data_IF_550959503302
#
_entry.id   IF_550959503302
#
_cell.length_a   1.000
_cell.length_b   1.000
_cell.length_c   1.000
_cell.angle_alpha   90.00
_cell.angle_beta   90.00
_cell.angle_gamma   90.00
#
_symmetry.space_group_name_H-M   'P 1'
#
loop_
_entity.id
_entity.type
_entity.pdbx_description
1 polymer ?
#
# COMPACT_ATOMS: atom_id res chain seq x y z
N UNK A 1 -16.04 10.86 -6.83
CA UNK A 1 -17.25 11.46 -7.40
C UNK A 1 -18.36 10.12 -7.78
N UNK A 2 -17.97 9.63 -9.15
CA UNK A 2 -18.51 8.41 -9.85
C UNK A 2 -19.27 7.62 -8.68
N UNK A 3 -18.95 6.72 -8.11
CA UNK A 3 -19.16 5.85 -6.94
C UNK A 3 -20.25 6.32 -6.08
N UNK A 4 -20.11 7.96 -5.69
CA UNK A 4 -20.65 8.19 -5.09
C UNK A 4 -22.15 9.33 -5.31
N UNK A 5 -21.85 8.83 -6.65
CA UNK A 5 -23.10 9.72 -7.44
C UNK A 5 -23.09 11.24 -7.16
N UNK A 6 -22.25 11.98 -7.64
CA UNK A 6 -21.70 13.13 -7.39
C UNK A 6 -21.43 13.50 -9.21
N UNK A 7 -22.64 13.35 -9.39
CA UNK A 7 -22.48 13.48 -11.15
C UNK A 7 -22.20 15.14 -11.49
N UNK A 8 -23.46 15.69 -10.82
CA UNK A 8 -22.47 17.31 -11.20
C UNK A 8 -21.07 17.87 -10.92
N UNK A 9 -20.53 17.67 -10.17
CA UNK A 9 -19.01 17.53 -9.61
C UNK A 9 -18.28 16.91 -10.84
N UNK A 10 -18.44 15.67 -11.13
CA UNK A 10 -17.69 14.43 -12.07
C UNK A 10 -17.88 15.60 -13.29
N UNK A 11 -18.91 15.80 -14.27
CA UNK A 11 -19.02 16.71 -15.47
C UNK A 11 -17.88 18.10 -15.19
N UNK A 12 -18.82 18.75 -13.81
CA UNK A 12 -17.32 19.96 -13.48
C UNK A 12 -15.78 19.68 -13.86
N UNK A 13 -15.50 18.39 -13.54
CA UNK A 13 -13.97 18.03 -13.66
C UNK A 13 -14.01 17.47 -14.82
N UNK A 14 -14.35 16.77 -15.31
CA UNK A 14 -14.51 16.10 -16.71
C UNK A 14 -14.39 17.32 -17.73
N UNK A 15 -15.37 18.51 -17.93
CA UNK A 15 -15.05 19.26 -18.70
C UNK A 15 -14.58 20.84 -18.53
N UNK A 16 -14.12 21.08 -17.52
CA UNK A 16 -12.86 22.25 -17.23
C UNK A 16 -11.68 21.84 -16.99
N UNK A 17 -11.39 20.68 -16.39
CA UNK A 17 -9.79 20.12 -15.91
C UNK A 17 -9.70 19.03 -17.00
N UNK A 18 -10.41 18.12 -16.88
CA UNK A 18 -9.64 16.97 -17.66
C UNK A 18 -9.46 17.09 -19.07
N UNK A 19 -10.61 17.68 -19.93
CA UNK A 19 -10.62 18.02 -21.48
C UNK A 19 -9.43 18.80 -21.45
N UNK A 20 -8.50 19.66 -20.40
CA UNK A 20 -8.24 20.89 -20.57
C UNK A 20 -6.41 20.53 -20.54
N UNK A 21 -6.33 19.49 -19.90
CA UNK A 21 -5.01 18.84 -19.07
C UNK A 21 -4.40 18.72 -20.51
N UNK A 22 -3.05 19.15 -20.06
CA UNK A 22 -1.58 19.01 -20.85
C UNK A 22 -0.84 18.97 -20.49
N UNK A 23 -0.13 17.26 -20.73
CA UNK A 23 0.93 16.72 -20.08
C UNK A 23 2.22 17.08 -20.98
N UNK A 24 2.10 17.86 -21.67
CA UNK A 24 3.48 18.67 -21.78
C UNK A 24 3.91 19.61 -21.35
N UNK A 25 3.37 19.85 -19.91
CA UNK A 25 4.04 21.12 -18.94
C UNK A 25 3.46 21.01 -17.40
N UNK A 26 4.75 20.96 -16.92
CA UNK A 26 4.73 20.69 -15.55
C UNK A 26 5.36 21.59 -14.80
N UNK A 27 5.26 22.64 -13.75
CA UNK A 27 6.31 23.31 -12.99
C UNK A 27 7.45 22.52 -12.19
N UNK A 28 7.64 20.89 -12.07
CA UNK A 28 8.38 20.22 -11.85
C UNK A 28 8.57 18.76 -12.63
N UNK A 29 9.77 18.05 -11.93
CA UNK A 29 9.88 16.51 -12.72
C UNK A 29 8.27 15.96 -12.24
N UNK A 30 7.95 15.23 -13.06
CA UNK A 30 6.98 13.86 -12.83
C UNK A 30 7.27 12.64 -12.24
N UNK A 31 7.33 12.33 -11.08
CA UNK A 31 7.85 10.89 -10.36
C UNK A 31 7.06 9.51 -11.10
N UNK A 32 7.59 8.86 -11.77
CA UNK A 32 7.01 7.79 -12.22
C UNK A 32 5.40 7.25 -12.27
N UNK A 33 6.01 6.55 -10.65
CA UNK A 33 5.20 5.80 -9.88
C UNK A 33 3.78 6.43 -9.49
N UNK A 34 4.05 7.94 -9.00
CA UNK A 34 2.74 8.47 -8.77
C UNK A 34 1.98 8.66 -9.37
N UNK A 35 2.99 9.27 -10.91
CA UNK A 35 1.96 9.36 -11.93
C UNK A 35 0.84 8.40 -12.60
N UNK A 36 1.52 7.29 -12.44
CA UNK A 36 1.14 5.77 -12.95
C UNK A 36 -0.39 5.43 -12.11
N UNK A 37 -0.02 5.22 -10.86
CA UNK A 37 -1.30 5.56 -9.53
C UNK A 37 -2.19 6.34 -9.34
N UNK A 38 -1.64 7.24 -9.86
CA UNK A 38 -3.19 8.64 -9.25
C UNK A 38 -3.38 8.55 -10.71
N UNK A 39 -2.49 9.20 -11.88
CA UNK A 39 -3.21 10.17 -13.06
C UNK A 39 -3.89 8.93 -14.18
N UNK A 40 -3.02 8.36 -14.56
CA UNK A 40 -3.51 7.03 -14.99
C UNK A 40 -4.55 6.36 -14.81
N UNK A 41 -4.08 5.68 -13.84
CA UNK A 41 -4.86 5.15 -12.60
C UNK A 41 -6.55 5.65 -12.48
N UNK A 42 -6.78 7.02 -12.35
CA UNK A 42 -7.78 7.61 -12.10
C UNK A 42 -8.62 8.06 -13.77
N UNK A 43 -8.25 7.89 -14.51
CA UNK A 43 -8.45 8.10 -15.96
C UNK A 43 -8.95 6.97 -16.80
N UNK A 44 -8.34 5.51 -16.19
CA UNK A 44 -8.87 4.14 -16.73
C UNK A 44 -10.19 3.99 -15.79
N UNK A 45 -9.93 4.28 -14.34
CA UNK A 45 -11.05 4.38 -14.11
C UNK A 45 -12.34 4.81 -14.23
N UNK A 46 -11.90 5.89 -14.28
CA UNK A 46 -13.01 6.78 -14.86
C UNK A 46 -13.83 6.49 -15.72
N UNK A 47 -12.75 6.11 -17.01
CA UNK A 47 -13.14 5.60 -18.29
C UNK A 47 -13.85 3.65 -18.18
N UNK A 48 -13.59 2.91 -17.07
CA UNK A 48 -14.17 1.66 -17.00
C UNK A 48 -15.84 1.94 -16.53
N UNK A 49 -15.75 2.94 -15.60
CA UNK A 49 -17.48 3.78 -14.78
C UNK A 49 -18.53 4.32 -15.87
N UNK A 50 -17.77 5.18 -16.88
CA UNK A 50 -18.50 6.36 -17.44
C UNK A 50 -18.14 5.76 -18.78
N UNK A 51 -17.04 5.78 -19.33
CA UNK A 51 -16.84 5.08 -20.83
C UNK A 51 -17.06 6.65 -21.84
N UNK A 52 -16.60 7.51 -21.37
CA UNK A 52 -15.99 9.02 -21.99
C UNK A 52 -14.62 8.62 -22.75
N UNK A 53 -14.76 8.54 -23.67
CA UNK A 53 -13.72 8.02 -24.74
C UNK A 53 -12.43 9.23 -24.27
N UNK A 54 -12.71 10.76 -23.97
CA UNK A 54 -11.85 11.19 -24.19
C UNK A 54 -11.03 10.71 -22.51
N UNK A 55 -11.53 10.19 -21.53
CA UNK A 55 -10.12 9.97 -20.10
C UNK A 55 -9.34 8.68 -21.12
N UNK A 56 -9.87 7.66 -21.89
CA UNK A 56 -8.89 6.89 -22.44
C UNK A 56 -7.92 7.43 -23.42
N UNK A 57 -8.70 8.64 -24.27
CA UNK A 57 -7.38 9.30 -25.20
C UNK A 57 -6.45 10.08 -24.17
N UNK A 58 -6.77 10.71 -22.86
CA UNK A 58 -6.14 11.37 -22.09
C UNK A 58 -5.07 10.26 -21.50
N UNK A 59 -5.26 8.62 -21.10
CA UNK A 59 -4.63 7.81 -20.99
C UNK A 59 -3.33 7.09 -21.08
N UNK A 60 -3.76 7.38 -22.98
CA UNK A 60 -2.78 7.02 -23.90
C UNK A 60 -2.11 8.05 -24.14
N UNK A 61 -2.68 9.35 -24.03
CA UNK A 61 -1.58 10.63 -24.45
C UNK A 61 -0.13 10.66 -23.03
N UNK A 62 -1.03 10.56 -22.31
CA UNK A 62 -0.18 10.66 -20.60
C UNK A 62 1.32 9.23 -20.37
N UNK A 63 0.13 8.15 -20.90
CA UNK A 63 1.30 6.91 -20.83
C UNK A 63 2.39 7.05 -21.95
N UNK A 64 1.90 7.40 -23.20
CA UNK A 64 3.02 7.00 -24.20
C UNK A 64 4.07 8.69 -24.09
N UNK A 65 3.79 9.79 -23.79
CA UNK A 65 4.06 11.22 -23.35
C UNK A 65 5.25 10.68 -22.18
N UNK A 66 5.04 10.68 -21.01
CA UNK A 66 5.04 10.99 -19.75
C UNK A 66 5.99 9.27 -19.27
N UNK A 67 5.32 8.11 -19.64
CA UNK A 67 5.54 6.98 -18.92
C UNK A 67 6.23 5.94 -19.48
N UNK A 68 6.02 5.42 -20.36
CA UNK A 68 6.65 4.58 -21.45
C UNK A 68 7.92 5.10 -22.13
N UNK A 69 8.33 6.55 -21.78
CA UNK A 69 9.80 6.94 -21.97
C UNK A 69 10.54 6.89 -20.55
N UNK A 70 10.31 6.75 -19.36
CA UNK A 70 10.93 6.07 -18.34
C UNK A 70 11.60 4.70 -18.46
N UNK A 71 10.95 3.71 -19.33
CA UNK A 71 11.61 2.65 -19.36
C UNK A 71 12.89 2.46 -20.49
N UNK A 72 13.83 1.82 -19.49
CA UNK A 72 15.38 1.93 -19.92
C UNK A 72 14.95 0.72 -21.42
N UNK A 73 15.64 1.27 -22.41
CA UNK A 73 15.61 0.33 -23.42
C UNK A 73 16.00 -0.86 -23.63
N UNK A 74 17.34 -1.20 -22.89
CA UNK A 74 17.74 -1.85 -22.32
C UNK A 74 18.00 -2.93 -20.98
N UNK A 75 17.49 -2.45 -19.66
CA UNK A 75 17.63 -3.34 -19.17
C UNK A 75 15.69 -3.30 -18.66
N UNK A 76 15.09 -2.49 -19.36
CA UNK A 76 14.02 -2.73 -18.93
C UNK A 76 13.29 -1.87 -17.50
N UNK A 77 13.71 -1.54 -16.89
CA UNK A 77 13.65 -0.59 -15.58
C UNK A 77 13.17 0.49 -16.16
N UNK A 78 12.78 1.39 -15.50
CA UNK A 78 11.95 2.56 -15.23
C UNK A 78 12.91 3.57 -14.61
N UNK A 79 12.94 5.16 -15.03
CA UNK A 79 13.78 6.02 -14.52
C UNK A 79 12.87 6.24 -13.39
N UNK A 80 13.08 6.99 -12.62
CA UNK A 80 11.86 7.42 -11.15
C UNK A 80 11.08 9.30 -11.31
N UNK A 81 12.16 9.60 -12.27
CA UNK A 81 11.18 10.72 -12.84
C UNK A 81 11.33 11.36 -14.56
N UNK A 82 10.55 11.68 -14.70
CA UNK A 82 10.41 12.21 -16.12
C UNK A 82 10.26 13.95 -16.24
N UNK A 83 11.35 14.31 -16.50
CA UNK A 83 11.19 15.97 -16.74
C UNK A 83 9.85 16.21 -18.21
N UNK A 84 9.02 16.85 -17.85
CA UNK A 84 8.01 17.08 -18.35
C UNK A 84 8.48 18.05 -19.33
N UNK A 85 8.70 19.37 -18.92
CA UNK A 85 9.00 20.22 -19.97
C UNK A 85 10.36 19.78 -21.20
N UNK A 86 11.47 19.31 -20.37
CA UNK A 86 12.46 18.48 -21.63
C UNK A 86 12.02 17.35 -21.92
N UNK A 87 10.98 17.22 -22.13
CA UNK A 87 10.35 15.63 -23.18
C UNK A 87 11.32 14.58 -22.52
N UNK A 88 12.25 14.56 -21.34
CA UNK A 88 12.89 13.31 -21.21
C UNK A 88 12.81 12.85 -19.93
N UNK A 89 13.08 11.58 -19.81
CA UNK A 89 13.59 10.89 -18.47
C UNK A 89 14.86 11.77 -17.52
N UNK A 90 14.79 11.53 -16.33
CA UNK A 90 15.68 11.81 -15.61
C UNK A 90 16.40 10.79 -15.15
N UNK A 91 17.96 10.84 -15.95
CA UNK A 91 18.50 9.30 -15.63
C UNK A 91 18.68 8.90 -14.05
N UNK A 92 18.59 8.02 -13.41
CA UNK A 92 18.72 7.88 -11.72
C UNK A 92 19.60 6.61 -12.27
N UNK A 93 20.61 6.05 -11.20
CA UNK A 93 21.41 4.70 -10.71
C UNK A 93 20.39 4.13 -10.32
N UNK A 94 19.31 3.85 -9.68
CA UNK A 94 18.55 2.98 -8.75
C UNK A 94 17.23 3.26 -8.73
N UNK A 95 16.61 2.22 -8.16
CA UNK A 95 15.08 2.13 -8.25
C UNK A 95 14.64 1.11 -6.60
N UNK A 96 12.99 1.49 -6.40
CA UNK A 96 12.74 0.60 -5.48
C UNK A 96 11.86 -0.24 -5.71
N UNK A 97 11.28 -1.51 -5.12
CA UNK A 97 10.42 -2.55 -5.47
C UNK A 97 9.39 -1.77 -5.99
N UNK A 98 8.75 -0.98 -4.95
CA UNK A 98 7.09 0.03 -5.25
C UNK A 98 7.22 0.55 -6.54
N UNK A 99 8.26 1.24 -6.68
CA UNK A 99 8.46 2.33 -7.73
C UNK A 99 8.98 1.72 -9.34
N UNK A 100 9.22 0.07 -9.28
CA UNK A 100 9.17 -0.24 -10.89
C UNK A 100 8.14 -1.69 -10.14
N UNK A 101 7.16 -1.95 -9.58
CA UNK A 101 6.78 -2.94 -9.54
C UNK A 101 5.47 -2.62 -9.82
N UNK A 102 5.18 -1.24 -9.51
CA UNK A 102 3.62 -0.53 -9.84
C UNK A 102 3.11 -0.22 -10.76
N UNK A 103 3.59 -0.16 -11.63
CA UNK A 103 2.80 0.00 -12.98
C UNK A 103 2.23 -1.22 -13.69
N UNK A 104 2.04 -2.72 -13.38
CA UNK A 104 1.35 -3.71 -13.73
C UNK A 104 -0.04 -3.69 -13.99
N UNK A 105 -0.64 -3.11 -13.33
CA UNK A 105 -2.21 -3.45 -12.88
C UNK A 105 -3.12 -2.26 -14.05
N UNK A 106 -2.30 -0.60 -14.01
CA UNK A 106 -2.73 0.20 -14.74
C UNK A 106 -2.15 -0.20 -16.37
N UNK A 107 -1.00 -0.58 -16.53
CA UNK A 107 -0.49 -0.61 -17.75
C UNK A 107 -1.27 -2.04 -18.62
N UNK A 108 -1.17 -3.26 -17.57
CA UNK A 108 -2.21 -4.13 -17.73
C UNK A 108 -3.52 -3.35 -18.35
N UNK A 109 -4.35 -2.90 -17.85
CA UNK A 109 -5.81 -2.57 -17.97
C UNK A 109 -5.61 -1.75 -18.94
N UNK A 110 -4.94 -0.33 -19.35
CA UNK A 110 -4.94 0.13 -20.54
C UNK A 110 -4.41 -0.89 -21.63
N UNK A 111 -3.98 -1.88 -21.43
CA UNK A 111 -3.62 -2.71 -22.78
C UNK A 111 -4.72 -3.54 -23.40
N UNK A 112 -5.49 -3.56 -22.25
CA UNK A 112 -6.74 -4.35 -22.25
C UNK A 112 -7.74 -3.67 -23.06
N UNK A 113 -7.83 -2.39 -22.87
CA UNK A 113 -9.16 -1.32 -23.36
C UNK A 113 -8.07 -0.67 -24.29
N UNK A 114 -7.17 -0.83 -24.84
CA UNK A 114 -6.28 -0.21 -26.67
C UNK A 114 -6.33 -1.35 -27.39
N UNK A 115 -6.09 -2.44 -26.92
CA UNK A 115 -5.69 -3.91 -27.90
C UNK A 115 -3.83 -3.42 -28.08
N UNK A 116 -3.22 -3.05 -27.56
CA UNK A 116 -1.69 -2.40 -27.32
C UNK A 116 -1.22 -3.27 -26.33
N UNK A 117 -0.57 -4.10 -26.22
CA UNK A 117 0.38 -5.04 -25.38
C UNK A 117 1.86 -4.54 -25.37
N UNK A 118 2.34 -3.32 -25.67
CA UNK A 118 2.96 -2.39 -25.22
C UNK A 118 3.30 -2.30 -24.18
N UNK A 119 2.41 -2.04 -23.19
CA UNK A 119 2.42 -1.13 -22.13
C UNK A 119 2.89 -2.62 -21.04
N UNK A 120 1.45 -3.39 -21.19
CA UNK A 120 1.74 -4.75 -20.69
C UNK A 120 2.60 -5.45 -20.57
N UNK A 121 3.62 -5.72 -21.81
CA UNK A 121 4.66 -6.10 -21.75
C UNK A 121 5.59 -5.84 -21.13
N UNK A 122 5.79 -3.96 -21.33
CA UNK A 122 6.93 -3.51 -20.36
C UNK A 122 6.97 -3.64 -18.78
N UNK A 123 5.66 -3.27 -18.89
CA UNK A 123 5.51 -3.39 -16.99
C UNK A 123 5.88 -5.01 -16.23
N UNK A 124 4.95 -6.34 -17.02
CA UNK A 124 5.19 -7.75 -16.38
C UNK A 124 6.55 -8.08 -16.65
N UNK A 125 7.16 -7.72 -17.70
CA UNK A 125 8.31 -7.80 -18.14
C UNK A 125 9.70 -7.73 -17.09
N UNK A 126 9.67 -6.44 -16.04
CA UNK A 126 10.20 -6.08 -15.48
C UNK A 126 10.58 -6.78 -13.72
N UNK A 127 8.94 -6.80 -13.62
CA UNK A 127 8.29 -8.01 -12.97
C UNK A 127 8.84 -9.10 -12.60
N UNK A 128 8.64 -9.84 -13.70
CA UNK A 128 9.03 -10.97 -14.00
C UNK A 128 10.79 -11.50 -13.73
N UNK A 129 11.50 -10.54 -14.77
CA UNK A 129 12.62 -10.46 -14.52
C UNK A 129 13.21 -10.24 -12.75
N UNK A 130 12.47 -9.59 -11.76
CA UNK A 130 12.54 -9.33 -10.31
C UNK A 130 12.34 -10.92 -10.23
N UNK A 131 11.57 -11.37 -9.61
CA UNK A 131 10.63 -12.33 -9.29
C UNK A 131 11.70 -13.50 -9.59
N UNK A 132 12.32 -13.60 -10.80
CA UNK A 132 13.29 -14.85 -11.19
C UNK A 132 14.37 -14.67 -10.52
N UNK A 133 14.93 -13.67 -9.86
CA UNK A 133 16.07 -13.38 -9.56
C UNK A 133 15.95 -14.11 -7.96
N UNK A 134 17.38 -15.00 -7.95
CA UNK A 134 17.00 -15.54 -6.39
C UNK A 134 16.85 -14.49 -5.42
N UNK A 135 15.92 -15.19 -4.37
CA UNK A 135 16.23 -14.58 -3.10
C UNK A 135 16.55 -15.05 -1.63
N UNK A 136 16.78 -14.92 -0.65
CA UNK A 136 17.13 -15.34 0.67
C UNK A 136 16.96 -15.55 1.69
N UNK A 137 15.11 -15.21 1.33
CA UNK A 137 13.69 -15.53 1.54
C UNK A 137 13.00 -15.46 1.04
N UNK A 138 12.33 -16.60 0.79
CA UNK A 138 11.95 -17.07 -0.51
C UNK A 138 10.78 -16.10 -1.07
N UNK A 139 10.72 -15.04 -2.10
CA UNK A 139 9.24 -14.34 -2.14
C UNK A 139 9.86 -13.04 -1.76
N UNK A 140 10.86 -13.37 -0.80
CA UNK A 140 11.34 -11.58 -0.53
C UNK A 140 12.54 -10.99 -1.18
N UNK A 141 12.50 -9.76 -1.45
CA UNK A 141 13.61 -9.25 -2.38
C UNK A 141 14.19 -7.90 -1.58
N UNK A 142 15.51 -7.83 -2.04
CA UNK A 142 15.89 -6.41 -1.56
C UNK A 142 14.76 -5.27 -2.16
N UNK A 143 14.91 -4.18 -1.47
CA UNK A 143 13.78 -2.73 -1.63
C UNK A 143 14.97 -2.07 -3.03
N UNK A 144 16.15 -2.11 -3.06
CA UNK A 144 16.40 -1.60 -3.89
C UNK A 144 17.49 -1.72 -5.29
N UNK A 145 17.11 -1.54 -6.63
CA UNK A 145 17.32 -2.06 -7.64
C UNK A 145 18.55 -1.26 -8.52
N UNK A 146 19.68 -1.31 -8.92
CA UNK A 146 20.35 -0.66 -9.81
C UNK A 146 19.47 -0.44 -11.03
N UNK A 147 18.99 0.11 -12.15
CA UNK A 147 18.43 0.83 -12.94
C UNK A 147 18.88 0.29 -14.45
N UNK A 148 20.13 0.05 -14.59
CA UNK A 148 21.02 -0.66 -15.23
C UNK A 148 22.80 -1.21 -14.82
N UNK A 149 22.89 -2.38 -15.09
CA UNK A 149 22.51 -3.36 -15.69
C UNK A 149 21.39 -3.82 -13.99
N UNK A 150 20.20 -4.19 -14.58
CA UNK A 150 19.26 -4.30 -13.83
C UNK A 150 19.33 -5.53 -12.63
N UNK A 151 19.79 -5.21 -11.28
CA UNK A 151 19.93 -5.95 -10.23
C UNK A 151 19.87 -5.52 -9.22
N UNK A 152 19.29 -6.77 -8.29
CA UNK A 152 19.06 -6.54 -6.46
C UNK A 152 20.68 -5.27 -5.80
N UNK A 153 20.63 -4.80 -4.98
CA UNK A 153 21.81 -4.18 -4.22
C UNK A 153 21.61 -5.00 -2.90
N UNK A 154 23.33 -5.81 -2.89
CA UNK A 154 22.92 -6.61 -1.99
C UNK A 154 22.99 -6.22 -0.36
N UNK A 155 23.25 -5.27 0.03
CA UNK A 155 23.37 -4.65 1.02
C UNK A 155 21.96 -3.65 1.42
N UNK A 156 20.69 -3.96 0.77
CA UNK A 156 19.54 -3.42 0.86
C UNK A 156 18.82 -3.58 1.75
N UNK A 157 18.06 -2.87 2.30
CA UNK A 157 17.05 -3.37 3.28
C UNK A 157 15.67 -4.37 2.69
N UNK A 158 15.76 -4.87 3.03
CA UNK A 158 14.55 -6.22 2.79
C UNK A 158 13.08 -5.76 3.34
N UNK A 159 12.14 -4.68 3.50
CA UNK A 159 10.55 -4.81 3.83
C UNK A 159 9.63 -4.96 3.34
N UNK A 160 8.60 -4.86 3.64
CA UNK A 160 7.44 -5.28 2.67
C UNK A 160 6.00 -4.24 3.07
N UNK A 161 6.83 -2.61 3.98
CA UNK A 161 5.59 -1.09 3.89
C UNK A 161 6.54 -0.69 2.76
N UNK A 162 6.99 1.03 3.58
CA UNK A 162 7.33 2.06 2.61
C UNK A 162 8.14 1.33 1.37
N UNK A 163 8.06 1.88 -0.11
CA UNK A 163 8.89 1.81 -0.87
C UNK A 163 9.08 -0.17 -1.29
N UNK A 164 8.26 -0.98 -0.94
CA UNK A 164 8.38 -2.70 -1.20
C UNK A 164 6.98 -2.60 -1.09
N UNK A 165 5.94 -2.37 -0.11
CA UNK A 165 4.81 -2.67 -0.21
C UNK A 165 4.26 -3.10 -1.59
N UNK A 166 3.77 -1.71 -2.58
CA UNK A 166 2.75 -2.43 -3.51
C UNK A 166 3.34 -3.10 -4.86
N UNK A 167 4.77 -3.58 -4.53
CA UNK A 167 5.52 -4.20 -5.57
C UNK A 167 4.68 -5.60 -4.65
N UNK A 168 4.50 -5.98 -3.70
CA UNK A 168 3.80 -7.55 -3.70
C UNK A 168 2.59 -7.36 -3.42
N UNK A 169 1.44 -6.21 -3.16
CA UNK A 169 0.59 -5.81 -3.67
C UNK A 169 -0.20 -6.27 -4.81
N UNK A 170 1.31 -5.74 -5.98
CA UNK A 170 0.68 -5.99 -7.48
C UNK A 170 0.93 -7.48 -7.71
N UNK A 171 1.32 -8.07 -7.28
CA UNK A 171 1.72 -9.62 -7.46
C UNK A 171 0.28 -10.34 -8.19
N UNK A 172 -0.28 -10.22 -6.76
CA UNK A 172 -1.81 -10.90 -7.05
C UNK A 172 -2.43 -10.04 -7.45
N UNK A 173 -2.42 -8.21 -7.23
CA UNK A 173 -3.33 -7.59 -8.17
C UNK A 173 -3.32 -7.57 -9.56
N UNK A 174 -2.22 -7.87 -10.21
CA UNK A 174 -2.12 -8.17 -11.57
C UNK A 174 -2.15 -9.67 -12.25
N UNK A 175 -1.87 -10.71 -11.09
CA UNK A 175 -2.64 -11.78 -11.43
C UNK A 175 -3.81 -12.10 -11.84
N UNK A 176 -5.25 -11.61 -10.48
CA UNK A 176 -6.31 -11.43 -10.59
C UNK A 176 -6.79 -10.71 -12.28
N UNK A 177 -6.14 -9.74 -12.38
CA UNK A 177 -6.35 -8.36 -13.82
C UNK A 177 -6.17 -9.23 -14.82
N UNK A 178 -5.10 -9.90 -15.06
CA UNK A 178 -4.94 -10.71 -16.05
C UNK A 178 -5.63 -11.89 -16.77
N UNK A 179 -5.67 -11.06 -18.19
CA UNK A 179 -6.79 -12.31 -18.76
C UNK A 179 -5.90 -13.88 -19.27
N UNK A 180 -4.68 -13.52 -19.08
CA UNK A 180 -3.85 -14.97 -18.96
C UNK A 180 -2.53 -15.15 -17.50
N UNK A 181 -3.18 -15.56 -16.89
CA UNK A 181 -2.56 -14.89 -15.51
C UNK A 181 -1.41 -15.84 -15.29
N UNK A 182 0.25 -15.43 -15.30
CA UNK A 182 1.18 -15.93 -14.91
C UNK A 182 1.47 -16.48 -13.24
N UNK A 183 1.59 -17.62 -13.16
CA UNK A 183 1.33 -18.86 -12.51
C UNK A 183 2.94 -18.16 -11.51
N UNK A 184 3.62 -18.20 -12.27
CA UNK A 184 4.87 -17.60 -11.27
C UNK A 184 5.25 -16.29 -10.42
N UNK A 185 3.76 -15.44 -10.59
CA UNK A 185 3.64 -14.14 -10.21
C UNK A 185 3.03 -14.53 -8.71
N UNK A 186 1.70 -15.38 -9.19
CA UNK A 186 1.22 -15.51 -7.68
C UNK A 186 2.04 -17.01 -6.81
N UNK A 187 2.73 -17.49 -7.63
CA UNK A 187 3.39 -18.49 -6.65
C UNK A 187 4.63 -17.49 -6.00
N UNK A 188 5.61 -16.30 -6.48
CA UNK A 188 5.76 -15.07 -6.00
C UNK A 188 5.03 -15.12 -4.57
N UNK A 189 4.05 -14.31 -4.77
CA UNK A 189 3.76 -13.62 -3.92
C UNK A 189 2.62 -14.75 -2.75
N UNK A 190 2.47 -16.18 -2.59
CA UNK A 190 2.50 -16.94 -1.67
C UNK A 190 4.15 -17.42 -0.86
N UNK A 191 4.94 -17.21 -1.95
CA UNK A 191 6.26 -17.30 -0.93
C UNK A 191 6.39 -15.89 -0.32
N UNK A 192 6.49 -15.00 -0.55
CA UNK A 192 6.32 -13.81 0.19
C UNK A 192 5.49 -13.87 1.44
N UNK A 193 4.01 -14.07 1.37
CA UNK A 193 3.22 -13.89 2.38
C UNK A 193 3.64 -15.16 3.20
N UNK A 194 4.36 -15.98 3.24
CA UNK A 194 4.69 -17.42 3.80
C UNK A 194 5.63 -16.97 4.32
N UNK A 195 6.75 -16.28 4.26
CA UNK A 195 7.90 -15.72 4.60
C UNK A 195 7.77 -14.49 5.37
N UNK A 196 7.11 -13.93 4.90
CA UNK A 196 6.49 -12.71 6.36
C UNK A 196 6.07 -13.29 7.23
N UNK A 197 5.48 -13.90 7.10
CA UNK A 197 4.82 -14.65 8.70
C UNK A 197 6.13 -15.20 9.35
N UNK A 198 7.08 -16.16 8.49
CA UNK A 198 7.99 -16.88 9.14
C UNK A 198 9.24 -16.19 9.75
N UNK A 199 9.35 -14.86 8.56
CA UNK A 199 10.97 -14.56 9.09
C UNK A 199 10.43 -13.14 9.60
N UNK A 200 9.20 -12.25 9.54
CA UNK A 200 9.29 -11.21 9.57
C UNK A 200 8.16 -11.02 10.99
N UNK A 201 6.97 -11.65 11.11
CA UNK A 201 6.00 -11.55 11.99
C UNK A 201 6.69 -11.54 13.59
N UNK A 202 6.89 -10.41 13.92
CA UNK A 202 7.19 -10.79 15.60
C UNK A 202 6.18 -10.03 16.72
N UNK A 203 5.76 -10.68 17.77
CA UNK A 203 4.84 -10.04 18.66
C UNK A 203 5.53 -9.77 19.52
N UNK A 204 4.42 -8.61 20.22
CA UNK A 204 5.36 -7.41 20.84
C UNK A 204 5.37 -7.80 22.85
N UNK A 205 6.73 -7.35 23.49
CA UNK A 205 6.25 -8.15 24.69
C UNK A 205 5.61 -7.49 25.39
N UNK A 206 4.62 -6.38 25.34
CA UNK A 206 4.04 -5.51 26.14
C UNK A 206 2.41 -6.72 25.84
N UNK A 207 2.14 -7.46 24.80
CA UNK A 207 0.73 -7.99 24.42
C UNK A 207 1.26 -8.84 23.19
N UNK A 208 1.61 -10.00 23.45
CA UNK A 208 1.71 -10.92 22.50
C UNK A 208 0.88 -11.21 21.46
N UNK A 209 -0.32 -10.59 21.56
CA UNK A 209 -1.58 -10.84 21.04
C UNK A 209 -1.73 -9.85 19.36
N UNK A 210 -0.44 -8.34 19.79
CA UNK A 210 -0.29 -7.82 18.81
C UNK A 210 1.15 -8.02 18.03
N UNK A 211 1.20 -8.26 17.05
CA UNK A 211 2.32 -8.52 15.93
C UNK A 211 2.39 -7.81 15.24
N UNK A 212 3.47 -6.92 15.07
CA UNK A 212 4.15 -6.24 13.98
C UNK A 212 5.28 -7.22 12.65
N UNK A 213 5.23 -6.66 11.82
CA UNK A 213 6.92 -6.90 10.59
C UNK A 213 7.62 -5.73 10.90
N UNK A 214 8.90 -6.72 10.95
CA UNK A 214 10.03 -6.31 11.17
C UNK A 214 10.22 -6.23 9.32
N UNK A 215 11.60 -5.41 9.85
CA UNK A 215 12.71 -5.19 7.91
C UNK A 215 13.78 -5.92 8.32
N UNK A 216 14.27 -6.02 7.60
CA UNK A 216 16.06 -6.66 7.90
C UNK A 216 17.16 -6.26 6.95
N UNK A 217 17.81 -5.62 7.62
CA UNK A 217 18.79 -4.65 6.55
C UNK A 217 20.07 -5.24 7.20
N UNK A 218 21.29 -5.31 6.05
CA UNK A 218 22.80 -5.55 6.92
C UNK A 218 23.08 -6.67 7.61
N UNK A 219 22.04 -7.83 7.74
CA UNK A 219 22.01 -8.63 8.79
C UNK A 219 21.13 -8.21 10.63
N UNK A 220 20.77 -6.68 10.01
CA UNK A 220 19.59 -5.74 11.29
C UNK A 220 18.80 -5.91 11.31
N UNK A 221 17.74 -7.02 12.37
CA UNK A 221 16.32 -6.92 12.41
C UNK A 221 15.84 -5.72 12.86
N UNK A 222 15.22 -4.74 11.75
CA UNK A 222 14.07 -3.67 12.70
C UNK A 222 13.22 -3.69 12.86
N UNK A 223 13.20 -3.61 14.72
CA UNK A 223 11.48 -3.47 14.90
C UNK A 223 10.39 -2.41 14.36
N UNK A 224 10.22 -1.92 13.78
CA UNK A 224 9.76 -0.52 13.40
C UNK A 224 9.46 -0.88 11.73
N UNK A 225 7.60 -0.42 12.31
CA UNK A 225 7.11 -0.28 10.75
C UNK A 225 5.80 0.65 10.46
N UNK A 226 5.69 1.06 9.44
CA UNK A 226 4.62 1.98 8.89
C UNK A 226 3.28 2.08 8.53
N UNK A 227 2.58 2.85 9.01
CA UNK A 227 1.07 2.76 8.52
C UNK A 227 0.66 1.78 7.30
N UNK A 228 1.81 2.42 6.35
CA UNK A 228 1.47 1.56 5.18
C UNK A 228 1.32 0.13 4.85
N UNK A 229 1.99 -0.50 5.45
CA UNK A 229 2.27 -1.96 6.24
C UNK A 229 0.34 -2.71 5.84
N UNK A 230 -0.44 -1.96 6.47
CA UNK A 230 -1.69 -2.20 6.97
C UNK A 230 -2.49 -2.31 5.38
N UNK A 231 -2.56 -2.35 4.37
CA UNK A 231 -2.70 -2.91 2.99
C UNK A 231 -2.48 -4.40 3.23
N UNK A 232 -1.73 -5.03 3.52
CA UNK A 232 -1.58 -6.31 3.66
C UNK A 232 -2.34 -7.53 4.24
N UNK A 233 -3.18 -7.62 5.36
CA UNK A 233 -4.89 -8.40 5.61
C UNK A 233 -5.62 -8.00 4.41
N UNK A 234 -5.77 -6.85 3.59
CA UNK A 234 -7.11 -7.20 2.93
C UNK A 234 -6.16 -7.62 1.38
N UNK A 235 -4.88 -7.36 1.22
CA UNK A 235 -4.44 -8.18 -0.12
C UNK A 235 -4.31 -9.61 0.12
N UNK A 236 -3.94 -10.13 1.45
CA UNK A 236 -3.84 -11.76 1.52
C UNK A 236 -5.27 -11.95 1.49
N UNK A 237 -6.24 -11.57 1.63
CA UNK A 237 -7.90 -12.35 1.51
C UNK A 237 -7.73 -12.36 -0.17
N UNK A 238 -7.44 -11.20 -0.86
CA UNK A 238 -7.35 -11.24 -1.99
C UNK A 238 -6.66 -12.69 -2.96
N UNK A 239 -5.22 -12.42 -2.42
CA UNK A 239 -5.01 -13.58 -2.66
C UNK A 239 -5.31 -15.22 -2.31
N UNK A 240 -5.56 -15.44 -1.13
CA UNK A 240 -6.39 -16.31 -0.68
C UNK A 240 -7.62 -17.22 -1.83
N UNK A 241 -8.29 -16.40 -2.29
CA UNK A 241 -9.20 -16.59 -3.46
C UNK A 241 -8.82 -17.48 -4.19
N UNK A 242 -7.00 -17.07 -4.56
CA UNK A 242 -6.30 -17.59 -5.99
C UNK A 242 -5.60 -18.57 -5.55
N UNK A 243 -5.88 -19.15 -4.07
CA UNK A 243 -5.17 -20.43 -3.61
C UNK A 243 -5.76 -21.28 -3.83
N UNK A 244 -5.00 -22.28 -4.29
CA UNK A 244 -5.76 -23.91 -3.78
C UNK A 244 -5.16 -24.39 -2.51
N UNK A 245 -6.49 -25.56 -1.89
CA UNK A 245 -5.37 -26.20 -0.70
C UNK A 245 -5.94 -25.43 0.87
N UNK A 246 -5.31 -26.02 1.66
CA UNK A 246 -5.70 -25.39 3.08
C UNK A 246 -5.17 -23.62 3.06
N UNK A 247 -6.21 -23.20 3.76
CA UNK A 247 -5.49 -21.75 4.02
C UNK A 247 -5.53 -21.47 5.24
N UNK A 248 -6.41 -21.76 6.17
CA UNK A 248 -6.19 -21.81 7.60
C UNK A 248 -4.58 -21.11 8.10
N UNK A 249 -3.84 -21.15 7.60
CA UNK A 249 -2.31 -20.37 8.27
C UNK A 249 -2.16 -18.70 7.68
N UNK A 250 -2.84 -18.74 6.20
CA UNK A 250 -2.88 -17.67 6.01
C UNK A 250 -4.27 -16.79 6.10
N UNK A 251 -5.33 -17.25 6.87
CA UNK A 251 -6.31 -16.79 6.88
C UNK A 251 -5.99 -16.13 8.76
N UNK A 252 -5.37 -16.96 9.58
CA UNK A 252 -4.72 -16.80 10.85
C UNK A 252 -3.94 -15.59 10.77
N UNK A 253 -2.78 -15.76 10.04
CA UNK A 253 -1.94 -14.62 10.03
C UNK A 253 -2.57 -13.13 9.52
N UNK A 254 -3.67 -13.34 8.67
CA UNK A 254 -4.19 -11.99 7.98
C UNK A 254 -4.92 -11.73 9.31
N UNK A 255 -5.57 -12.23 10.39
CA UNK A 255 -6.57 -11.39 11.39
C UNK A 255 -5.37 -11.39 12.15
N UNK A 256 -4.51 -11.82 12.79
CA UNK A 256 -3.64 -11.23 13.71
C UNK A 256 -3.00 -9.71 13.56
N UNK A 257 -2.66 -9.53 12.09
CA UNK A 257 -2.20 -8.68 11.01
C UNK A 257 -3.74 -7.46 11.37
N UNK A 258 -4.32 -7.84 10.81
CA UNK A 258 -5.68 -6.76 11.12
C UNK A 258 -6.21 -6.61 12.35
N UNK A 259 -6.14 -7.21 12.99
CA UNK A 259 -6.15 -6.78 14.49
C UNK A 259 -4.92 -5.99 15.32
N UNK A 260 -3.49 -6.48 14.56
CA UNK A 260 -2.56 -5.58 15.25
C UNK A 260 -2.50 -3.69 14.25
N UNK A 261 -3.13 -3.64 13.66
CA UNK A 261 -3.19 -2.27 12.49
C UNK A 261 -4.44 -1.98 13.11
N UNK A 262 -5.78 -2.64 13.36
CA UNK A 262 -6.69 -1.98 14.09
C UNK A 262 -6.12 -1.36 15.64
N UNK A 263 -5.12 -1.88 16.43
CA UNK A 263 -4.66 -1.69 17.63
C UNK A 263 -3.81 -0.12 17.69
N UNK A 264 -3.29 -0.26 16.37
CA UNK A 264 -2.30 1.20 16.40
C UNK A 264 -3.40 2.25 16.13
N UNK A 265 -4.35 2.18 15.74
CA UNK A 265 -5.51 3.58 15.44
C UNK A 265 -6.00 3.44 17.30
N UNK A 266 -6.57 2.51 17.36
CA UNK A 266 -7.53 2.68 18.85
C UNK A 266 -6.70 2.90 20.55
N UNK A 267 -5.19 2.85 20.49
CA UNK A 267 -4.30 3.42 21.71
C UNK A 267 -3.61 4.71 21.13
N UNK A 268 -3.88 5.16 20.57
CA UNK A 268 -3.30 6.80 20.24
C UNK A 268 -4.36 7.75 21.61
N UNK A 269 -4.13 8.93 21.49
CA UNK A 269 -4.85 9.85 22.32
C UNK A 269 -5.70 10.35 21.58
N UNK A 270 -5.89 10.97 19.87
CA UNK A 270 -6.95 10.89 18.58
C UNK A 270 -7.83 10.00 18.43
N UNK A 271 -6.88 8.28 18.72
CA UNK A 271 -7.64 7.43 18.10
C UNK A 271 -7.84 7.25 16.18
N UNK A 272 -6.29 7.95 16.21
CA UNK A 272 -5.89 8.14 14.58
C UNK A 272 -4.28 7.47 14.62
N UNK A 273 -4.03 6.20 13.96
CA UNK A 273 -2.79 5.70 13.48
C UNK A 273 -1.25 6.52 13.66
N UNK A 274 -0.40 6.57 13.55
CA UNK A 274 1.17 7.48 13.54
C UNK A 274 1.36 6.85 11.99
N UNK A 275 1.80 7.29 11.79
CA UNK A 275 2.71 7.09 10.30
C UNK A 275 3.85 6.05 10.85
N UNK A 276 4.64 5.88 11.73
CA UNK A 276 5.40 5.06 11.85
C UNK A 276 5.36 4.62 13.23
N UNK A 277 5.62 3.42 13.97
CA UNK A 277 6.03 2.93 15.13
C UNK A 277 6.95 1.58 15.29
N UNK A 278 7.58 1.66 16.76
CA UNK A 278 8.27 0.79 16.91
C UNK A 278 8.44 -0.05 18.35
N UNK A 279 8.42 -1.69 18.26
CA UNK A 279 8.08 -2.16 19.13
C UNK A 279 9.16 -3.23 20.10
N UNK A 280 9.18 -3.61 21.09
CA UNK A 280 10.07 -4.46 22.11
C UNK A 280 9.27 -5.94 21.62
N UNK A 281 10.31 -6.79 21.12
CA UNK A 281 9.64 -8.36 20.52
C UNK A 281 9.84 -8.88 21.47
N UNK A 282 8.69 -9.84 22.21
CA UNK A 282 8.63 -11.04 22.75
C UNK A 282 9.56 -11.73 22.32
N UNK A 283 9.45 -11.94 20.93
CA UNK A 283 10.18 -13.41 20.42
C UNK A 283 10.92 -12.56 19.17
N UNK A 284 12.16 -12.36 18.83
CA UNK A 284 12.83 -11.55 17.65
C UNK A 284 12.48 -12.72 16.54
N UNK A 285 12.18 -11.82 15.49
CA UNK A 285 12.14 -11.84 14.01
C UNK A 285 13.03 -13.04 13.67
N UNK A 286 12.12 -13.88 12.55
CA UNK A 286 13.65 -15.04 12.46
C UNK A 286 13.61 -16.27 13.29
N UNK A 287 13.60 -16.02 14.37
CA UNK A 287 13.46 -17.20 15.51
C UNK A 287 12.46 -18.47 15.25
N UNK A 288 11.63 -18.44 14.53
CA UNK A 288 10.63 -19.58 14.03
C UNK A 288 11.43 -20.51 13.11
N UNK A 289 12.65 -20.34 12.63
CA UNK A 289 12.81 -21.51 11.74
C UNK A 289 13.50 -22.25 12.09
N UNK A 290 13.86 -22.87 11.64
CA UNK A 290 15.05 -24.48 11.78
C UNK A 290 15.86 -24.43 10.83
N UNK A 291 15.78 -23.82 9.73
CA UNK A 291 16.80 -22.75 8.64
C UNK A 291 18.36 -22.53 9.30
N UNK A 292 19.17 -23.87 9.04
CA UNK A 292 20.48 -23.45 9.25
C UNK A 292 20.87 -22.60 8.87
N UNK A 293 20.81 -22.21 6.74
CA UNK A 293 21.68 -21.23 6.42
C UNK A 293 20.92 -19.91 6.47
N UNK A 294 19.85 -19.42 6.75
CA UNK A 294 19.48 -18.53 7.40
C UNK A 294 20.40 -18.17 8.86
N UNK A 295 20.29 -18.87 9.49
CA UNK A 295 21.50 -18.99 10.68
C UNK A 295 22.17 -18.71 10.62
N UNK A 296 23.31 -19.50 9.72
CA UNK A 296 24.53 -19.31 9.58
C UNK A 296 24.95 -18.47 8.62
N UNK A 297 24.37 -17.18 8.27
CA UNK A 297 23.82 -15.53 7.62
C UNK A 297 23.49 -14.85 8.67
N UNK A 298 22.82 -15.43 9.86
CA UNK A 298 22.17 -14.71 11.02
C UNK A 298 23.38 -14.92 12.59
N UNK A 299 23.28 -16.14 12.70
CA UNK A 299 23.96 -16.54 13.51
C UNK A 299 25.65 -15.84 13.93
N UNK A 300 26.78 -16.29 12.87
CA UNK A 300 27.98 -15.28 13.09
C UNK A 300 27.94 -14.07 13.07
N UNK A 301 26.74 -13.35 13.28
CA UNK A 301 26.26 -12.32 13.72
C UNK A 301 25.90 -11.50 15.27
N UNK A 302 25.28 -13.02 15.83
CA UNK A 302 24.54 -12.32 16.97
C UNK A 302 25.50 -12.59 18.44
N UNK A 303 26.09 -11.32 18.34
CA UNK A 303 26.85 -11.44 20.09
C UNK A 303 26.22 -9.90 19.95
N UNK A 304 25.26 -9.09 20.05
CA UNK A 304 25.23 -7.66 19.74
C UNK A 304 23.65 -7.09 20.29
N UNK A 305 24.19 -6.20 21.46
CA UNK A 305 22.91 -5.75 22.15
C UNK A 305 22.08 -5.15 21.13
N UNK A 306 20.69 -5.76 21.48
CA UNK A 306 19.61 -4.79 20.74
C UNK A 306 19.75 -3.06 21.15
N UNK A 307 20.28 -2.51 20.08
CA UNK A 307 20.36 -0.65 20.01
C UNK A 307 19.11 0.09 21.09
N UNK A 308 19.26 -0.06 22.27
CA UNK A 308 18.07 1.11 22.53
C UNK A 308 18.62 2.07 22.31
N UNK A 309 17.51 3.07 21.19
CA UNK A 309 17.70 4.20 20.85
C UNK A 309 17.52 4.55 22.27
N UNK A 310 18.48 5.89 23.33
CA UNK A 310 17.84 6.28 24.34
C UNK A 310 16.83 7.14 23.85
N UNK A 311 15.98 7.31 24.62
CA UNK A 311 14.85 7.95 24.39
C UNK A 311 15.62 9.58 25.00
N UNK A 312 16.32 10.30 24.84
CA UNK A 312 16.34 11.35 25.11
C UNK A 312 15.26 12.85 24.23
N UNK A 313 13.98 12.41 24.57
CA UNK A 313 13.75 13.70 24.75
C UNK A 313 13.36 14.29 25.86
N UNK A 314 13.91 15.09 26.50
CA UNK A 314 13.35 16.32 27.69
C UNK A 314 12.22 16.24 27.05
N UNK A 315 11.43 15.81 28.30
CA UNK A 315 9.63 15.96 28.81
C UNK A 315 9.54 17.47 29.08
N UNK A 316 9.66 18.99 27.26
CA UNK A 316 9.30 19.84 27.95
C UNK A 316 7.76 19.42 27.95
N UNK A 317 7.03 20.18 29.09
CA UNK A 317 5.75 19.70 29.73
C UNK A 317 4.29 20.13 28.96
N UNK A 318 3.96 19.33 28.70
CA UNK A 318 2.55 19.61 27.25
C UNK A 318 1.32 18.60 27.82
N UNK A 319 0.65 19.46 28.29
CA UNK A 319 -0.91 19.25 29.08
C UNK A 319 -1.74 18.45 28.08
N UNK A 320 -2.39 17.30 28.42
CA UNK A 320 -3.43 16.58 28.52
C UNK A 320 -3.03 15.56 27.49
N UNK A 321 -2.28 14.67 27.76
CA UNK A 321 -2.23 13.54 27.47
C UNK A 321 -3.02 12.59 28.46
N UNK A 322 -3.93 11.58 27.45
CA UNK A 322 -4.63 10.40 28.33
C UNK A 322 -3.21 9.85 29.00
N UNK A 323 -4.08 8.97 29.72
CA UNK A 323 -3.00 7.49 30.68
C UNK A 323 -3.22 7.06 29.20
N UNK A 324 -2.06 6.60 28.67
CA UNK A 324 -1.43 5.64 27.67
C UNK A 324 -0.81 4.33 28.11
N UNK A 325 -1.03 4.56 29.46
CA UNK A 325 -0.91 3.35 30.04
C UNK A 325 -1.37 1.39 29.43
N UNK A 326 -0.37 0.89 28.82
CA UNK A 326 -0.80 -0.38 28.54
C UNK A 326 -0.73 -0.45 26.76
N UNK A 327 0.04 0.66 25.86
CA UNK A 327 0.54 0.85 24.62
C UNK A 327 1.00 0.13 24.01
N UNK A 328 0.83 -1.15 23.46
CA UNK A 328 2.52 -2.25 23.17
C UNK A 328 3.36 -1.68 22.28
N UNK A 329 3.28 -0.46 22.08
CA UNK A 329 4.46 -0.31 20.60
C UNK A 329 4.80 1.34 21.21
N UNK A 330 6.02 2.01 20.35
CA UNK A 330 6.08 3.43 20.84
C UNK A 330 5.69 4.07 19.28
N UNK A 331 5.80 5.30 19.24
CA UNK A 331 5.05 6.39 18.57
C UNK A 331 6.33 7.14 17.86
N UNK A 332 7.00 6.72 16.38
CA UNK A 332 8.15 6.75 15.66
C UNK A 332 7.88 8.60 14.74
N UNK A 333 7.15 7.76 14.41
CA UNK A 333 6.15 9.13 13.44
C UNK A 333 4.86 9.18 13.95
N UNK A 334 4.78 10.78 14.37
CA UNK A 334 3.89 10.79 15.14
C UNK A 334 2.06 11.37 14.17
N UNK A 335 2.84 11.85 12.66
CA UNK A 335 1.60 12.49 12.55
C UNK A 335 0.67 11.99 11.72
N UNK A 336 -0.77 12.01 11.65
CA UNK A 336 -1.53 11.00 10.38
C UNK A 336 -1.45 11.64 9.21
N UNK A 337 -1.54 11.32 7.65
CA UNK A 337 -1.28 11.78 6.87
C UNK A 337 -2.63 11.68 6.41
N UNK A 338 -3.43 11.35 6.64
CA UNK A 338 -5.01 11.28 5.88
C UNK A 338 -5.13 9.75 5.29
N UNK A 339 -3.99 8.97 5.93
CA UNK A 339 -3.77 7.61 5.11
C UNK A 339 -5.52 6.21 5.06
N UNK A 340 -5.26 5.63 4.01
CA UNK A 340 -6.50 4.74 3.87
C UNK A 340 -6.06 3.73 4.46
N UNK A 341 -4.74 2.69 4.81
CA UNK A 341 -4.30 1.36 4.39
C UNK A 341 -5.00 0.64 5.22
N UNK A 342 -5.18 1.17 6.59
CA UNK A 342 -6.03 0.15 7.70
C UNK A 342 -7.55 0.15 7.08
N UNK A 343 -7.77 1.20 6.47
CA UNK A 343 -9.58 1.19 6.22
C UNK A 343 -9.23 0.84 4.84
N UNK A 344 -9.21 0.48 4.06
CA UNK A 344 -8.75 -0.59 2.92
C UNK A 344 -9.05 -2.12 3.33
N UNK A 345 -8.16 -2.32 4.09
CA UNK A 345 -8.02 -3.71 5.16
C UNK A 345 -9.87 -4.01 5.30
N UNK A 346 -9.91 -3.04 6.44
CA UNK A 346 -11.38 -3.02 7.17
C UNK A 346 -12.52 -3.40 6.29
N UNK A 347 -12.35 -2.63 4.70
CA UNK A 347 -13.42 -2.94 3.60
C UNK A 347 -12.76 -4.28 3.39
N UNK A 348 -11.95 -4.39 3.12
CA UNK A 348 -12.14 -6.16 2.29
C UNK A 348 -12.02 -7.05 3.22
N UNK A 349 -12.14 -7.17 4.55
CA UNK A 349 -12.82 -7.99 5.99
C UNK A 349 -14.12 -8.32 5.94
N UNK A 350 -14.73 -6.94 5.86
CA UNK A 350 -16.19 -6.82 5.89
C UNK A 350 -16.79 -7.27 4.72
N UNK A 351 -16.71 -7.11 3.60
CA UNK A 351 -16.81 -8.03 2.68
C UNK A 351 -16.70 -9.53 2.25
N UNK A 352 -15.55 -9.76 3.23
CA UNK A 352 -14.83 -11.63 2.78
C UNK A 352 -15.51 -11.87 4.32
N UNK A 353 -15.14 -11.53 4.97
CA UNK A 353 -15.21 -12.13 6.40
C UNK A 353 -16.57 -11.87 7.27
N UNK A 354 -16.76 -10.33 6.87
CA UNK A 354 -17.72 -9.88 7.88
C UNK A 354 -17.89 -9.92 9.07
N UNK A 355 -18.82 -9.47 10.13
CA UNK A 355 -19.38 -9.49 11.47
C UNK A 355 -19.49 -10.87 11.68
N UNK A 356 -19.25 -11.13 13.17
CA UNK A 356 -20.20 -12.57 14.18
C UNK A 356 -21.30 -12.81 14.02
N UNK A 357 -22.01 -14.31 13.72
CA UNK A 357 -23.46 -14.01 14.55
C UNK A 357 -23.82 -12.88 15.56
N UNK A 358 -22.68 -12.52 16.56
CA UNK A 358 -22.94 -11.81 17.57
C UNK A 358 -22.76 -10.37 17.14
N UNK A 359 -22.25 -10.21 16.15
CA UNK A 359 -21.99 -8.63 15.73
C UNK A 359 -21.38 -8.92 14.40
N UNK A 360 -22.68 -8.47 13.52
CA UNK A 360 -22.66 -8.34 12.09
C UNK A 360 -22.03 -7.16 11.62
N UNK A 361 -22.39 -6.28 12.22
CA UNK A 361 -21.60 -4.82 11.70
C UNK A 361 -19.81 -4.63 12.20
N UNK A 362 -19.22 -5.69 12.85
CA UNK A 362 -17.87 -5.68 13.67
C UNK A 362 -16.80 -3.86 12.87
N UNK A 363 -16.89 -4.53 11.48
CA UNK A 363 -15.97 -4.06 10.77
C UNK A 363 -16.03 -2.78 10.14
N UNK A 364 -17.51 -2.42 9.99
CA UNK A 364 -18.74 -1.25 9.62
C UNK A 364 -18.37 0.09 10.78
N UNK A 365 -18.82 -0.83 12.52
CA UNK A 365 -18.29 -0.01 13.40
C UNK A 365 -17.09 0.42 13.53
N UNK A 366 -16.44 -0.42 13.15
CA UNK A 366 -15.02 0.10 13.73
C UNK A 366 -14.47 1.16 12.44
N UNK A 367 -14.83 0.64 10.93
CA UNK A 367 -14.35 2.14 10.11
C UNK A 367 -15.62 3.41 10.58
N UNK A 368 -16.63 3.38 11.16
CA UNK A 368 -17.22 4.48 11.47
C UNK A 368 -16.56 5.35 12.36
N UNK A 369 -15.87 4.29 13.81
CA UNK A 369 -14.97 5.38 14.64
C UNK A 369 -14.22 5.92 14.11
N UNK A 370 -13.48 5.49 13.52
CA UNK A 370 -12.25 6.10 12.30
C UNK A 370 -12.67 7.39 11.57
N UNK A 371 -13.58 6.93 11.07
CA UNK A 371 -14.06 8.34 10.00
C UNK A 371 -14.59 9.29 11.58
N UNK A 372 -15.72 9.26 12.39
CA UNK A 372 -15.68 10.20 13.13
C UNK A 372 -14.44 10.98 14.15
N UNK A 373 -12.98 10.27 14.46
CA UNK A 373 -11.98 10.81 14.63
C UNK A 373 -11.26 11.68 13.28
N UNK A 374 -11.42 10.98 12.26
CA UNK A 374 -10.79 11.94 10.83
C UNK A 374 -11.44 13.10 10.82
N UNK A 375 -13.11 13.13 10.76
CA UNK A 375 -14.30 14.64 11.04
C UNK A 375 -13.94 15.21 12.26
N UNK A 376 -13.36 14.66 13.36
CA UNK A 376 -13.31 15.54 14.91
C UNK A 376 -12.00 15.78 14.73
N UNK A 377 -10.72 15.79 14.08
CA UNK A 377 -9.28 15.96 14.75
C UNK A 377 -8.44 16.84 13.44
N UNK A 378 -9.34 16.05 11.71
CA UNK A 378 -8.44 16.41 10.54
C UNK A 378 -9.41 17.78 9.89
N UNK A 379 -10.96 18.15 9.86
CA UNK A 379 -10.82 18.75 9.35
C UNK A 379 -10.78 20.19 9.61
N UNK A 380 -11.29 20.96 8.52
CA UNK A 380 -11.46 22.31 8.51
C UNK A 380 -12.17 23.57 8.05
N UNK A 381 -12.41 24.32 7.81
CA UNK A 381 -13.57 25.02 7.14
C UNK A 381 -13.92 24.97 5.76
N UNK A 382 -12.55 24.48 5.02
CA UNK A 382 -12.52 23.83 3.52
C UNK A 382 -11.92 22.88 3.44
N UNK A 383 -12.04 21.73 3.79
CA UNK A 383 -11.21 20.63 4.09
C UNK A 383 -10.82 19.71 5.08
N UNK A 384 -9.61 19.14 5.08
CA UNK A 384 -9.30 18.66 5.98
C UNK A 384 -7.41 18.09 5.87
N UNK A 385 -7.19 18.51 7.15
CA UNK A 385 -5.49 18.47 7.07
C UNK A 385 -5.12 17.22 7.82
N UNK A 386 -4.35 16.77 7.16
CA UNK A 386 -2.37 16.01 7.98
C UNK A 386 -2.43 16.78 9.34
N UNK A 387 -2.86 15.88 10.55
CA UNK A 387 -1.69 16.30 11.70
C UNK A 387 -0.82 15.66 12.35
N UNK A 388 -0.26 16.73 13.18
CA UNK A 388 1.43 16.68 13.28
C UNK A 388 2.01 15.35 14.42
N UNK A 389 0.74 15.08 15.52
CA UNK A 389 0.87 14.82 16.63
C UNK A 389 -0.04 13.70 16.72
N UNK A 390 -0.68 12.34 16.69
CA UNK A 390 -1.84 11.73 17.53
C UNK A 390 -2.04 11.17 18.70
N UNK A 391 -1.15 11.78 19.35
CA UNK A 391 -1.03 12.10 21.10
C UNK A 391 -1.79 12.89 21.52
N UNK A 392 -1.60 14.20 20.53
CA UNK A 392 -2.10 15.41 20.70
C UNK A 392 -3.65 15.71 20.29
N UNK A 393 -4.32 15.32 21.27
CA UNK A 393 -5.70 15.67 21.55
C UNK A 393 -6.53 17.03 21.30
N UNK A 394 -5.62 17.83 21.12
CA UNK A 394 -5.80 19.49 20.57
C UNK A 394 -6.62 19.47 19.21
N UNK A 395 -8.08 20.55 19.40
CA UNK A 395 -8.36 20.29 18.35
C UNK A 395 -8.44 21.87 17.50
N UNK A 396 -7.39 22.74 18.30
CA UNK A 396 -7.25 23.93 17.25
C UNK A 396 -5.93 23.59 15.71
N UNK A 397 -5.88 24.56 15.50
CA UNK A 397 -4.90 24.34 14.27
C UNK A 397 -3.82 24.45 14.44
N UNK A 398 -3.19 24.30 15.88
CA UNK A 398 -1.79 24.18 16.21
C UNK A 398 -1.25 22.67 15.55
N UNK A 399 -2.61 21.10 16.04
CA UNK A 399 -2.05 20.12 15.34
C UNK A 399 -2.00 19.97 13.54
N UNK A 400 -2.55 20.96 13.10
CA UNK A 400 -2.86 20.69 11.89
C UNK A 400 -1.87 21.24 10.54
N UNK A 401 -1.14 20.56 10.08
CA UNK A 401 -0.34 20.91 8.90
C UNK A 401 -0.41 21.34 8.28
N UNK A 402 -1.81 21.86 7.22
CA UNK A 402 -1.89 22.64 6.75
C UNK A 402 -1.60 22.15 4.79
N UNK A 403 -1.88 20.71 5.03
CA UNK A 403 -1.91 19.48 3.79
C UNK A 403 -2.99 19.03 3.30
N UNK A 404 -3.23 18.54 2.22
CA UNK A 404 -4.88 17.20 2.47
C UNK A 404 -4.22 16.79 0.78
N UNK A 405 -3.54 15.90 0.76
CA UNK A 405 -3.30 14.47 0.07
C UNK A 405 -4.41 14.16 -0.69
N UNK A 406 -4.19 13.95 -2.35
CA UNK A 406 -5.22 13.64 -3.48
C UNK A 406 -5.51 12.33 -2.63
N UNK A 407 -5.05 11.25 -2.06
CA UNK A 407 -5.97 9.85 -1.58
C UNK A 407 -6.83 10.05 -1.12
N UNK A 408 -6.60 11.62 -0.01
CA UNK A 408 -7.89 11.49 0.89
C UNK A 408 -9.64 11.40 0.29
N UNK A 409 -9.29 11.94 -0.95
CA UNK A 409 -10.92 11.29 -2.24
C UNK A 409 -10.45 10.56 -2.58
N UNK A 410 -9.42 9.87 -3.25
CA UNK A 410 -9.44 8.77 -3.95
C UNK A 410 -9.60 7.51 -3.15
N UNK A 411 -8.92 7.14 -2.19
CA UNK A 411 -8.88 6.46 -1.22
C UNK A 411 -9.71 6.15 0.04
N UNK A 412 -9.47 7.33 1.03
CA UNK A 412 -9.88 7.19 2.14
C UNK A 412 -11.47 7.46 2.41
N UNK A 413 -12.34 8.25 1.64
CA UNK A 413 -13.26 8.64 1.51
C UNK A 413 -14.29 7.56 0.87
N UNK A 414 -13.55 6.75 -0.39
CA UNK A 414 -13.97 5.93 -1.29
C UNK A 414 -13.77 4.52 -0.38
N UNK A 415 -13.09 3.78 0.03
CA UNK A 415 -13.19 2.69 1.09
C UNK A 415 -14.29 3.20 2.04
N UNK A 416 -14.48 3.96 2.71
CA UNK A 416 -15.38 4.55 3.94
C UNK A 416 -16.47 4.43 3.75
N UNK A 417 -16.74 4.66 2.01
CA UNK A 417 -18.32 5.07 1.32
C UNK A 417 -18.39 3.26 1.13
N UNK A 418 -17.71 2.38 0.88
CA UNK A 418 -17.85 1.74 0.05
C UNK A 418 -17.95 0.58 1.29
N UNK A 419 -17.67 0.54 2.33
CA UNK A 419 -17.44 0.10 3.51
C UNK A 419 -19.55 -0.04 4.35
N UNK A 420 -19.72 1.16 3.95
CA UNK A 420 -21.14 1.01 3.91
C UNK A 420 -22.12 1.07 2.82
N UNK A 421 -21.51 1.08 1.80
CA UNK A 421 -22.75 0.46 0.33
C UNK A 421 -23.67 -0.57 0.36
N UNK A 422 -23.82 -1.04 -0.32
CA UNK A 422 -24.07 -2.47 -0.93
C UNK A 422 -22.92 -3.43 -1.32
N UNK A 423 -23.26 -4.49 -0.84
CA UNK A 423 -21.90 -5.17 -1.20
C UNK A 423 -21.56 -5.65 -2.86
N UNK A 424 -22.97 -5.14 -3.12
CA UNK A 424 -22.95 -5.43 -5.06
C UNK A 424 -22.53 -3.77 -5.41
N UNK A 425 -22.22 -2.71 -4.85
CA UNK A 425 -21.36 -1.93 -5.61
C UNK A 425 -20.09 -2.13 -5.45
N UNK A 426 -19.83 -1.77 -7.07
CA UNK A 426 -17.69 -2.30 -6.44
C UNK A 426 -17.19 -3.18 -6.03
N UNK A 427 -18.57 -4.49 -6.35
CA UNK A 427 -18.06 -5.75 -6.11
C UNK A 427 -16.50 -6.49 -6.15
N UNK A 428 -15.88 -7.10 -4.97
CA UNK A 428 -14.71 -7.53 -5.30
C UNK A 428 -14.71 -8.67 -6.16
N UNK A 429 -15.55 -9.54 -6.21
CA UNK A 429 -15.84 -10.38 -7.12
C UNK A 429 -15.38 -10.11 -8.81
N UNK A 430 -15.78 -9.09 -9.23
CA UNK A 430 -15.46 -8.85 -10.16
C UNK A 430 -14.65 -7.62 -10.54
N UNK A 431 -13.99 -6.65 -9.68
CA UNK A 431 -13.07 -5.20 -9.35
C UNK A 431 -12.06 -5.85 -9.11
N UNK A 432 -10.74 -5.19 -9.16
CA UNK A 432 -9.75 -5.15 -8.33
C UNK A 432 -9.74 -4.11 -8.03
N UNK A 433 -8.98 -3.48 -7.31
CA UNK A 433 -8.90 -2.02 -6.85
C UNK A 433 -7.26 -1.90 -7.21
N UNK A 434 -7.00 -0.72 -7.60
CA UNK A 434 -4.88 -0.09 -8.05
C UNK A 434 -4.97 -0.06 -6.46
N UNK A 435 -3.50 0.65 -6.05
CA UNK A 435 -2.66 0.54 -4.70
C UNK A 435 -2.97 2.50 -5.00
N UNK A 436 -3.92 3.08 -5.41
CA UNK A 436 -4.46 4.27 -5.21
C UNK A 436 -6.50 4.53 -5.33
N UNK A 437 -6.72 2.81 -4.82
CA UNK A 437 -8.10 2.55 -4.93
C UNK A 437 -9.15 2.83 -5.94
N UNK A 438 -8.75 2.72 -7.20
CA UNK A 438 -9.23 2.72 -8.71
C UNK A 438 -9.32 1.84 -8.78
N UNK A 439 -10.61 1.35 -9.08
CA UNK A 439 -11.19 -0.29 -9.48
C UNK A 439 -11.03 -0.15 -10.84
N UNK A 440 -10.85 -1.46 -11.39
CA UNK A 440 -10.68 -1.88 -12.59
C UNK A 440 -11.65 -3.23 -13.10
N UNK A 441 -12.36 -3.48 -13.70
CA UNK A 441 -13.17 -4.50 -14.28
C UNK A 441 -12.28 -5.59 -14.27
N UNK A 442 -12.05 -6.88 -13.70
CA UNK A 442 -11.61 -8.22 -14.29
C UNK A 442 -12.26 -8.90 -14.87
N UNK A 443 -11.55 -9.49 -15.57
CA UNK A 443 -12.14 -10.25 -16.96
C UNK A 443 -12.64 -11.79 -16.52
N UNK A 444 -12.58 -12.00 -15.41
CA UNK A 444 -13.32 -13.09 -14.70
C UNK A 444 -13.83 -13.08 -13.14
N UNK A 445 -14.96 -13.54 -12.62
CA UNK A 445 -14.98 -13.50 -11.30
C UNK A 445 -14.26 -14.61 -10.32
N UNK A 446 -13.90 -14.04 -9.32
CA UNK A 446 -13.17 -14.32 -8.67
C UNK A 446 -13.78 -15.28 -7.62
N UNK A 447 -14.91 -14.66 -7.12
CA UNK A 447 -16.04 -15.80 -5.61
C UNK A 447 -15.34 -15.06 -4.41
N UNK A 448 -14.83 -13.46 -4.43
CA UNK A 448 -14.27 -13.67 -3.06
C UNK A 448 -14.69 -13.32 -1.82
N UNK A 449 -15.72 -12.14 -2.15
CA UNK A 449 -17.05 -12.33 -1.13
C UNK A 449 -17.61 -12.99 -1.09
N UNK A 450 -19.03 -12.73 0.45
CA UNK A 450 -19.80 -13.44 0.69
C UNK A 450 -21.38 -13.54 0.57
#
# INVERSE_FOLDING_TARGET
MIIMGLDEEYEYALENFVKTLDFSKSNAPSKGFETSIRYLGGLLAAYDLKGDKILLDKAVELTERVLMPLFDPISGAPYTYFDVNGNRPVKTNTITLAEFGTYTVEFTRLSQLTGNMKYANVANAIVEKAIAQPSRMAGLYPNSWNVNPFKPLNASIVNVGAGGDSFYEYLIKNYVISEKPNKDILNAWVAAVNSIEDYLLSPTKEDPSIQFIASITNQTVNYQSDELICFWPGNILLGMSQMTGDKSRQQKFAQTFMDSCIKTWETTGTGLAPEVWSWNPKTPATQKTEDPNIWEHIKDIFNGSVLKRSSNNEQNGIPNKRDLSGRPFEIVGPSYNLRPETIESIFYYDRVVGGSSDYPDYYKDIGWRMFEKIQYYTKTDTGYSSIRDVDDISTGLGNKSDFQESFFFAETLKYLYLLFSDDSCMSLDHYVFSTEAHPFKMPRSIKLQK
#
